data_IF_310522105665
#
_entry.id   IF_310522105665
#
_cell.length_a   1.000
_cell.length_b   1.000
_cell.length_c   1.000
_cell.angle_alpha   90.00
_cell.angle_beta   90.00
_cell.angle_gamma   90.00
#
_symmetry.space_group_name_H-M   'P 1'
#
loop_
_entity.id
_entity.type
_entity.pdbx_description
1 polymer ?
#
# COMPACT_ATOMS: atom_id res chain seq x y z
N UNK A 1 28.66 -10.24 -13.00
CA UNK A 1 28.23 -9.41 -12.62
C UNK A 1 26.82 -9.83 -12.18
N UNK A 2 26.57 -10.06 -11.08
CA UNK A 2 25.38 -9.91 -9.73
C UNK A 2 24.00 -8.95 -10.72
N UNK A 3 23.04 -9.60 -11.42
CA UNK A 3 22.33 -8.22 -11.75
C UNK A 3 21.51 -8.44 -10.44
N UNK A 4 21.08 -6.67 -9.94
CA UNK A 4 20.18 -6.48 -8.77
C UNK A 4 18.94 -6.56 -9.41
N UNK A 5 18.06 -7.41 -8.25
CA UNK A 5 17.06 -7.38 -8.89
C UNK A 5 15.60 -7.18 -7.97
N UNK A 6 16.20 -5.93 -7.33
CA UNK A 6 15.44 -4.82 -6.41
C UNK A 6 14.45 -4.07 -7.24
N UNK A 7 13.33 -3.83 -6.76
CA UNK A 7 11.97 -3.34 -7.44
C UNK A 7 11.64 -1.69 -6.67
N UNK A 8 11.39 -1.11 -7.86
CA UNK A 8 10.60 0.25 -7.86
C UNK A 8 9.36 -0.32 -8.15
N UNK A 9 8.57 -0.28 -7.37
CA UNK A 9 7.31 -0.57 -7.68
C UNK A 9 6.40 0.76 -7.91
N UNK A 10 5.59 1.47 -8.40
CA UNK A 10 4.55 2.69 -8.06
C UNK A 10 3.02 1.74 -8.19
N UNK A 11 2.00 2.13 -7.00
CA UNK A 11 1.10 1.38 -6.91
C UNK A 11 0.13 2.51 -7.04
N UNK A 12 -1.12 2.93 -8.20
CA UNK A 12 -2.04 3.82 -8.59
C UNK A 12 -3.39 3.39 -7.29
N UNK A 13 -3.53 5.06 -6.99
CA UNK A 13 -4.52 4.56 -6.12
C UNK A 13 -6.01 5.34 -6.61
N UNK A 14 -7.11 5.17 -7.16
CA UNK A 14 -7.91 6.00 -7.77
C UNK A 14 -9.37 5.89 -6.82
N UNK A 15 -10.31 6.62 -7.23
CA UNK A 15 -11.34 6.20 -6.81
C UNK A 15 -12.22 5.34 -7.34
N UNK A 16 -12.73 4.59 -6.94
CA UNK A 16 -14.04 3.45 -8.07
C UNK A 16 -14.80 4.30 -8.77
N UNK A 17 -15.25 5.61 -8.15
CA UNK A 17 -16.32 6.51 -8.95
C UNK A 17 -16.06 7.79 -9.04
N UNK A 18 -16.12 8.56 -10.35
CA UNK A 18 -15.93 9.75 -10.37
C UNK A 18 -16.41 10.97 -9.52
N UNK A 19 -15.22 11.36 -9.01
CA UNK A 19 -15.32 12.44 -7.70
C UNK A 19 -16.02 13.11 -7.85
N UNK A 20 -17.71 13.27 -6.67
CA UNK A 20 -18.47 14.36 -6.82
C UNK A 20 -18.76 14.26 -5.06
N UNK A 21 -18.68 15.69 -4.90
CA UNK A 21 -18.41 16.30 -3.22
C UNK A 21 -19.77 15.83 -2.56
N UNK A 22 -19.79 14.69 -1.44
CA UNK A 22 -20.73 14.27 -0.54
C UNK A 22 -21.38 12.97 -0.61
N UNK A 23 -20.79 12.29 -2.39
CA UNK A 23 -21.25 11.57 -2.52
C UNK A 23 -20.12 10.04 -1.88
N UNK A 24 -20.92 9.07 -1.41
CA UNK A 24 -19.83 8.04 -1.38
C UNK A 24 -19.49 7.48 -2.39
N UNK A 25 -18.08 6.98 -2.14
CA UNK A 25 -16.73 6.54 -2.54
C UNK A 25 -15.84 5.91 -2.14
N UNK A 26 -15.14 5.03 -2.62
CA UNK A 26 -14.11 4.19 -2.32
C UNK A 26 -12.56 4.34 -2.65
N UNK A 27 -11.52 3.69 -2.25
CA UNK A 27 -10.32 3.95 -3.33
C UNK A 27 -10.00 2.53 -3.73
N UNK A 28 -9.57 2.35 -4.81
CA UNK A 28 -9.10 1.44 -5.66
C UNK A 28 -7.55 0.96 -5.61
N UNK A 29 -7.37 -0.06 -5.76
CA UNK A 29 -5.58 -0.33 -5.94
C UNK A 29 -5.37 -0.85 -7.65
N UNK A 30 -4.96 -0.16 -8.38
CA UNK A 30 -4.55 -0.73 -9.74
C UNK A 30 -5.51 -1.63 -10.06
N UNK A 31 -6.66 -0.74 -10.49
CA UNK A 31 -8.17 -1.03 -10.79
C UNK A 31 -8.76 -2.48 -10.74
N UNK A 32 -8.24 -2.87 -9.13
CA UNK A 32 -8.19 -4.70 -8.79
C UNK A 32 -7.46 -5.39 -8.35
N UNK A 33 -5.74 -4.94 -9.31
CA UNK A 33 -5.07 -6.13 -8.96
C UNK A 33 -4.27 -5.43 -7.56
N UNK A 34 -4.60 -6.22 -6.75
CA UNK A 34 -4.55 -5.45 -5.14
C UNK A 34 -3.50 -6.70 -3.92
N UNK A 35 -3.02 -7.49 -4.88
CA UNK A 35 -1.78 -8.38 -4.73
C UNK A 35 -0.64 -7.63 -5.03
N UNK A 36 0.53 -7.85 -4.58
CA UNK A 36 1.95 -7.67 -4.88
C UNK A 36 3.09 -8.34 -4.07
N UNK A 37 3.79 -9.22 -5.16
CA UNK A 37 4.71 -10.45 -4.76
C UNK A 37 6.09 -9.45 -5.00
N UNK A 38 6.86 -10.03 -4.01
CA UNK A 38 8.53 -10.03 -4.23
C UNK A 38 8.90 -11.05 -4.27
N UNK A 39 10.47 -11.18 -5.12
CA UNK A 39 11.08 -12.13 -4.83
C UNK A 39 12.23 -12.02 -4.30
N UNK A 40 13.22 -12.75 -3.15
CA UNK A 40 13.87 -12.74 -2.43
C UNK A 40 14.78 -11.59 -3.35
N UNK A 41 15.81 -10.76 -3.01
CA UNK A 41 16.96 -9.58 -3.44
C UNK A 41 17.98 -10.39 -3.44
N UNK A 42 19.31 -10.44 -4.73
CA UNK A 42 19.86 -10.87 -4.95
C UNK A 42 20.75 -9.76 -5.44
N UNK A 43 21.97 -9.90 -5.21
CA UNK A 43 23.02 -8.54 -5.43
C UNK A 43 23.18 -7.72 -4.40
N UNK A 44 23.08 -6.43 -4.71
CA UNK A 44 23.29 -4.81 -3.94
C UNK A 44 22.70 -5.31 -2.93
N UNK A 45 22.58 -4.28 -1.41
CA UNK A 45 22.10 -4.00 -0.24
C UNK A 45 21.07 -3.33 -0.34
N UNK A 46 20.18 -3.30 -1.85
CA UNK A 46 18.97 -1.78 -2.12
C UNK A 46 17.84 -2.55 -1.81
N UNK A 47 16.81 -2.26 -0.96
CA UNK A 47 15.78 -2.46 -1.12
C UNK A 47 14.74 -2.69 -2.25
N UNK A 48 13.36 -3.44 -2.19
CA UNK A 48 12.47 -3.37 -2.81
C UNK A 48 11.96 -1.61 -2.23
N UNK A 49 11.66 -0.90 -3.23
CA UNK A 49 10.46 0.41 -3.13
C UNK A 49 9.03 0.36 -3.50
N UNK A 50 8.10 0.38 -2.68
CA UNK A 50 7.04 0.56 -2.80
C UNK A 50 6.32 1.60 -2.78
N UNK A 51 5.69 2.09 -3.72
CA UNK A 51 5.41 3.61 -3.37
C UNK A 51 3.84 3.53 -4.09
N UNK A 52 2.76 4.00 -3.25
CA UNK A 52 1.57 4.21 -3.41
C UNK A 52 1.45 5.72 -3.74
N UNK A 53 0.15 6.05 -5.22
CA UNK A 53 0.74 7.67 -5.90
C UNK A 53 -1.05 7.34 -5.76
N UNK A 54 -1.95 8.77 -6.02
CA UNK A 54 -2.98 9.00 -6.03
C UNK A 54 -3.03 9.16 -7.22
N UNK A 55 -4.02 8.96 -7.96
CA UNK A 55 -3.85 8.63 -9.90
C UNK A 55 -5.36 9.10 -9.98
N UNK A 56 -5.33 9.50 -11.59
CA UNK A 56 -6.92 9.23 -12.11
C UNK A 56 -7.36 10.86 -11.74
N UNK A 57 -8.81 9.71 -11.39
CA UNK A 57 -9.98 10.91 -10.34
C UNK A 57 -9.32 11.38 -8.73
N UNK A 58 -8.54 10.59 -8.34
CA UNK A 58 -8.16 10.38 -7.16
C UNK A 58 -7.04 11.55 -6.91
N UNK A 59 -6.40 12.12 -7.84
CA UNK A 59 -5.11 13.08 -8.17
C UNK A 59 -5.31 14.21 -7.54
N UNK A 60 -6.54 14.61 -6.92
CA UNK A 60 -6.87 15.77 -6.32
C UNK A 60 -6.99 15.64 -4.41
N UNK A 61 -7.12 14.51 -4.45
CA UNK A 61 -6.88 14.33 -2.81
C UNK A 61 -5.68 14.37 -2.28
N UNK A 62 -5.43 13.86 -1.13
CA UNK A 62 -3.97 13.73 -0.31
C UNK A 62 -4.15 12.36 0.52
N UNK A 63 -3.04 11.38 1.28
CA UNK A 63 -2.95 10.75 1.81
C UNK A 63 -3.08 11.18 2.93
N UNK A 64 -3.91 10.38 3.98
CA UNK A 64 -3.85 11.00 5.75
C UNK A 64 -2.25 10.90 5.87
N UNK A 65 -2.61 11.77 7.32
CA UNK A 65 -1.28 11.27 7.69
C UNK A 65 -0.59 10.13 8.47
N UNK A 66 -0.03 9.61 8.72
CA UNK A 66 0.53 8.60 9.08
C UNK A 66 0.47 7.94 10.63
N UNK A 67 0.33 9.42 11.25
CA UNK A 67 -0.04 9.58 12.51
C UNK A 67 -1.24 9.58 13.48
N UNK A 68 -2.11 9.76 11.66
CA UNK A 68 -3.23 10.29 12.21
C UNK A 68 -4.07 8.50 13.66
N UNK A 69 -5.09 8.68 14.31
CA UNK A 69 -5.62 7.95 15.01
C UNK A 69 -6.36 7.14 14.44
N UNK A 70 -7.46 7.62 13.92
CA UNK A 70 -8.31 6.68 13.08
C UNK A 70 -8.12 6.15 11.97
N UNK A 71 -7.46 6.99 10.90
CA UNK A 71 -7.05 7.12 9.40
C UNK A 71 -5.91 7.23 9.17
N UNK A 72 -4.98 6.62 9.91
CA UNK A 72 -3.70 6.24 9.19
C UNK A 72 -3.41 6.41 7.76
N UNK A 73 -2.79 7.48 7.14
CA UNK A 73 -2.44 7.10 5.52
C UNK A 73 -2.38 6.00 5.25
N UNK A 74 -1.45 4.59 6.08
CA UNK A 74 -1.24 3.17 5.75
C UNK A 74 -1.44 2.78 7.06
N UNK A 75 -2.36 1.74 7.29
CA UNK A 75 -2.40 0.63 8.10
C UNK A 75 -2.27 -0.55 7.98
N UNK A 76 -1.67 -1.37 8.76
CA UNK A 76 -1.24 -3.32 8.30
C UNK A 76 -2.71 -3.73 9.18
N UNK A 77 -3.14 -4.80 8.35
CA UNK A 77 -4.31 -5.54 8.91
C UNK A 77 -3.79 -6.39 10.11
N UNK A 78 -3.22 -7.08 9.79
CA UNK A 78 -2.31 -8.80 10.27
C UNK A 78 -1.61 -8.61 11.22
N UNK A 79 -1.36 -6.97 12.06
CA UNK A 79 -0.42 -6.05 13.03
C UNK A 79 0.75 -5.81 12.19
N UNK A 80 1.40 -4.50 13.39
CA UNK A 80 2.50 -3.88 12.18
C UNK A 80 3.84 -5.21 12.13
N UNK A 81 4.20 -4.71 11.03
CA UNK A 81 5.49 -5.70 10.19
C UNK A 81 6.83 -5.22 11.13
N UNK A 82 7.85 -6.40 11.38
CA UNK A 82 9.07 -5.52 12.10
C UNK A 82 9.83 -4.82 11.07
N UNK A 83 10.21 -3.60 11.38
CA UNK A 83 11.25 -2.79 10.82
C UNK A 83 12.01 -3.22 9.86
N UNK A 84 12.27 -4.64 10.11
CA UNK A 84 13.27 -5.90 9.40
C UNK A 84 12.82 -5.99 8.03
N UNK A 85 11.37 -5.86 7.68
CA UNK A 85 10.95 -6.47 6.81
C UNK A 85 10.55 -5.19 5.81
N UNK A 86 9.64 -4.40 6.53
CA UNK A 86 9.05 -2.84 5.92
C UNK A 86 9.39 -1.70 6.80
N UNK A 87 10.42 -1.08 6.48
CA UNK A 87 11.01 0.51 7.06
C UNK A 87 10.47 1.55 6.47
N UNK A 88 10.87 2.60 7.07
CA UNK A 88 11.12 4.26 6.06
C UNK A 88 9.25 4.25 5.52
N UNK A 89 8.44 3.76 6.61
CA UNK A 89 7.14 4.14 6.04
C UNK A 89 7.13 5.89 5.59
N UNK A 90 6.84 6.42 4.77
CA UNK A 90 7.24 7.86 4.92
C UNK A 90 6.04 8.72 4.20
N UNK A 91 5.50 9.88 4.29
CA UNK A 91 5.00 10.63 2.56
C UNK A 91 6.06 11.25 1.92
N UNK A 92 5.73 11.09 0.45
CA UNK A 92 6.38 12.00 -0.63
C UNK A 92 5.25 12.95 -0.93
N UNK A 93 5.22 14.46 -0.48
CA UNK A 93 4.00 15.24 -0.61
C UNK A 93 3.08 14.78 -0.16
N UNK A 94 2.31 15.14 -0.77
CA UNK A 94 0.55 14.84 -0.07
C UNK A 94 -0.08 13.53 -0.50
N UNK A 95 0.10 13.19 -1.97
CA UNK A 95 0.25 12.27 -3.19
C UNK A 95 0.51 11.34 -3.16
N UNK A 96 1.62 10.88 -2.29
CA UNK A 96 2.58 9.71 -2.56
C UNK A 96 3.01 9.23 -0.57
N UNK A 97 3.07 7.41 -0.83
CA UNK A 97 3.50 7.22 0.37
C UNK A 97 4.48 6.07 -0.02
N UNK A 98 5.35 5.92 0.68
CA UNK A 98 6.70 5.13 0.03
C UNK A 98 6.96 4.40 1.43
N UNK A 99 7.52 2.90 1.36
CA UNK A 99 7.79 2.20 1.72
C UNK A 99 9.22 0.86 1.14
N UNK A 100 9.85 1.05 2.21
CA UNK A 100 10.88 0.04 1.58
C UNK A 100 10.92 -1.01 2.57
N UNK A 101 10.99 -2.31 1.36
CA UNK A 101 10.66 -3.84 1.11
C UNK A 101 11.84 -4.35 1.34
N UNK A 102 12.53 -5.17 2.69
CA UNK A 102 13.86 -5.36 3.00
C UNK A 102 13.42 -7.28 3.15
N UNK A 103 13.37 -7.60 2.18
CA UNK A 103 13.50 -9.15 1.54
C UNK A 103 14.49 -9.99 0.70
N UNK A 104 15.17 -9.97 1.83
CA UNK A 104 16.59 -10.24 1.74
C UNK A 104 17.18 -12.07 1.82
N UNK A 105 16.04 -12.38 2.74
CA UNK A 105 16.08 -13.72 3.19
C UNK A 105 14.96 -14.26 3.95
N UNK A 106 14.71 -15.41 4.42
CA UNK A 106 13.68 -16.40 4.51
C UNK A 106 13.18 -15.69 5.88
N UNK A 107 13.70 -14.88 6.39
CA UNK A 107 12.89 -14.24 7.81
C UNK A 107 12.24 -13.20 7.83
N UNK A 108 12.09 -12.48 6.05
CA UNK A 108 11.22 -11.60 5.80
C UNK A 108 10.27 -12.19 4.46
N UNK A 109 10.05 -13.26 4.67
CA UNK A 109 8.64 -14.01 3.82
C UNK A 109 7.69 -14.10 4.57
N UNK A 110 6.31 -13.79 3.78
CA UNK A 110 4.99 -13.85 4.24
C UNK A 110 3.90 -12.97 3.29
N UNK A 111 3.05 -12.84 4.29
CA UNK A 111 1.79 -11.76 3.24
C UNK A 111 1.12 -10.86 4.41
N UNK A 112 1.10 -9.53 4.00
CA UNK A 112 0.93 -8.14 5.06
C UNK A 112 -0.67 -8.12 4.40
N UNK A 113 -1.08 -7.52 4.67
CA UNK A 113 -2.69 -6.89 4.22
C UNK A 113 -2.59 -5.38 5.15
N UNK A 114 -3.26 -4.83 3.58
CA UNK A 114 -2.99 -3.25 4.31
C UNK A 114 -4.06 -2.77 4.19
N UNK A 115 -4.24 -1.52 4.34
CA UNK A 115 -5.68 -0.38 4.35
C UNK A 115 -4.82 1.13 4.13
N UNK A 116 -5.45 1.67 2.98
CA UNK A 116 -4.93 3.24 2.34
C UNK A 116 -6.32 3.78 2.94
N UNK A 117 -5.70 5.01 3.27
CA UNK A 117 -7.05 5.91 3.64
C UNK A 117 -6.47 7.47 2.91
N UNK A 118 -7.16 7.98 2.09
CA UNK A 118 -6.78 9.59 1.74
C UNK A 118 -8.21 9.82 1.54
N UNK A 119 -8.03 11.62 2.33
CA UNK A 119 -8.55 12.97 1.98
C UNK A 119 -8.84 13.50 0.75
N UNK A 120 -10.75 13.65 0.82
CA UNK A 120 -10.59 14.68 -0.42
C UNK A 120 -11.41 15.51 0.27
N UNK A 121 -11.24 16.94 0.13
CA UNK A 121 -12.03 17.77 0.92
C UNK A 121 -12.01 17.61 2.14
N UNK A 122 -13.31 17.32 3.10
CA UNK A 122 -13.10 17.35 4.57
C UNK A 122 -13.93 15.77 4.59
N UNK A 123 -13.55 14.74 3.46
CA UNK A 123 -14.17 13.44 3.46
C UNK A 123 -12.80 12.58 3.63
N UNK A 124 -12.94 11.32 4.13
CA UNK A 124 -12.06 10.27 3.92
C UNK A 124 -12.53 9.07 3.81
N UNK A 125 -11.52 8.73 2.79
CA UNK A 125 -11.85 7.76 1.83
C UNK A 125 -11.00 6.68 1.75
N UNK A 126 -11.46 5.61 1.81
CA UNK A 126 -10.39 4.20 2.64
C UNK A 126 -10.86 3.17 1.16
N UNK A 127 -9.73 2.12 1.28
CA UNK A 127 -9.52 0.55 0.43
C UNK A 127 -10.83 -0.23 1.56
N UNK A 128 -12.11 -0.77 0.58
CA UNK A 128 -12.91 -1.36 0.94
C UNK A 128 -12.22 -2.57 1.94
N UNK A 129 -12.36 -2.80 3.39
CA UNK A 129 -11.74 -3.86 3.84
C UNK A 129 -13.10 -5.05 3.69
N UNK A 130 -12.64 -6.30 3.31
CA UNK A 130 -13.56 -7.53 3.02
C UNK A 130 -13.55 -8.34 4.65
N UNK A 131 -14.16 -8.20 5.67
CA UNK A 131 -14.41 -9.04 6.28
C UNK A 131 -14.52 -10.54 6.19
N UNK A 132 -13.28 -11.55 6.65
CA UNK A 132 -12.87 -12.35 5.89
C UNK A 132 -13.41 -13.71 6.73
N UNK A 133 -14.33 -14.18 5.66
CA UNK A 133 -15.37 -15.57 6.45
C UNK A 133 -14.38 -16.21 5.35
N UNK A 134 -13.35 -16.81 5.67
CA UNK A 134 -12.39 -18.01 4.91
C UNK A 134 -11.69 -17.79 4.05
N UNK A 135 -10.45 -18.41 3.74
CA UNK A 135 -9.40 -18.28 2.68
C UNK A 135 -9.67 -17.91 1.07
N UNK A 136 -10.96 -17.71 0.55
CA UNK A 136 -10.92 -17.79 -0.57
C UNK A 136 -11.71 -16.88 -0.96
N UNK A 137 -11.86 -15.03 0.01
CA UNK A 137 -12.63 -14.13 -0.37
C UNK A 137 -11.59 -12.50 0.26
N UNK A 138 -10.97 -12.58 0.70
CA UNK A 138 -10.03 -11.83 1.22
C UNK A 138 -9.74 -10.90 -0.10
N UNK A 139 -10.49 -9.89 -0.28
CA UNK A 139 -9.91 -8.86 -1.52
C UNK A 139 -9.57 -7.56 -0.58
N UNK A 140 -8.72 -7.76 0.47
CA UNK A 140 -7.91 -7.07 1.34
C UNK A 140 -6.77 -7.03 0.31
N UNK A 141 -5.54 -5.70 0.04
CA UNK A 141 -4.40 -5.51 -0.95
C UNK A 141 -3.50 -5.75 0.46
N UNK A 142 -2.44 -6.62 -0.55
CA UNK A 142 -1.45 -7.54 0.34
C UNK A 142 -0.64 -7.19 -0.56
N UNK A 143 0.82 -7.73 0.46
CA UNK A 143 2.36 -7.53 -0.11
C UNK A 143 2.64 -9.06 0.42
N UNK A 144 3.39 -9.57 -0.90
CA UNK A 144 3.70 -11.09 0.06
C UNK A 144 5.18 -10.82 -0.84
N UNK A 145 5.64 -11.61 0.10
CA UNK A 145 6.99 -12.30 0.12
C UNK A 145 7.58 -13.48 -0.09
N UNK A 146 7.78 -13.75 -1.32
CA UNK A 146 8.28 -15.51 -1.42
C UNK A 146 9.50 -16.02 -1.02
#
# INVERSE_FOLDING_TARGET
MSQNNAQNININVELANPFREGEDNYLVIEQGHLHHQFEKITGTNHPHTITWTLTGNASGGEFCALNDPEHPGLKWLDGVPSEKIFHKLEPRGTKQLTVHNHHYDKSSEGEWHYRLFARFGNKVYSVPVTAGAGPSMNTNPSIKNN
#
